data_IF_317012953957
#
_entry.id   IF_317012953957
#
_cell.length_a   1.000
_cell.length_b   1.000
_cell.length_c   1.000
_cell.angle_alpha   90.00
_cell.angle_beta   90.00
_cell.angle_gamma   90.00
#
_symmetry.space_group_name_H-M   'P 1'
#
loop_
_entity.id
_entity.type
_entity.pdbx_description
1 polymer ?
#
# COMPACT_ATOMS: atom_id res chain seq x y z
N UNK A 1 10.36 -9.37 14.30
CA UNK A 1 10.35 -8.98 12.54
C UNK A 1 10.56 -7.64 12.30
N UNK A 2 11.48 -6.88 13.25
CA UNK A 2 12.35 -5.59 12.71
C UNK A 2 13.57 -6.43 11.32
N UNK A 3 14.10 -6.97 11.85
CA UNK A 3 15.04 -8.25 10.76
C UNK A 3 14.35 -8.58 9.45
N UNK A 4 13.32 -9.28 9.37
CA UNK A 4 12.62 -9.63 8.42
C UNK A 4 12.53 -8.31 7.27
N UNK A 5 11.77 -6.90 8.22
CA UNK A 5 11.19 -5.93 7.69
C UNK A 5 12.82 -4.96 6.98
N UNK A 6 13.71 -5.17 7.30
CA UNK A 6 15.07 -4.97 7.05
C UNK A 6 15.73 -5.68 5.86
N UNK A 7 15.21 -6.77 6.02
CA UNK A 7 15.77 -8.08 4.57
C UNK A 7 14.72 -7.63 3.68
N UNK A 8 13.68 -7.16 3.89
CA UNK A 8 12.69 -6.92 2.50
C UNK A 8 12.75 -5.56 2.09
N UNK A 9 13.89 -4.87 2.63
CA UNK A 9 13.61 -3.14 1.97
C UNK A 9 14.46 -3.45 0.59
N UNK A 10 15.82 -4.43 0.33
CA UNK A 10 16.34 -4.78 -0.64
C UNK A 10 15.55 -5.60 -2.10
N UNK A 11 14.64 -6.67 -1.01
CA UNK A 11 14.17 -7.57 -2.35
C UNK A 11 13.52 -7.04 -2.90
N UNK A 12 13.24 -7.52 -4.53
CA UNK A 12 12.30 -7.25 -5.62
C UNK A 12 10.91 -8.42 -5.65
N UNK A 13 10.18 -8.05 -4.44
CA UNK A 13 8.99 -9.12 -3.74
C UNK A 13 8.34 -7.82 -3.60
N UNK A 14 6.91 -8.15 -3.83
CA UNK A 14 5.80 -7.37 -3.66
C UNK A 14 5.84 -6.99 -2.31
N UNK A 15 5.71 -7.63 -1.32
CA UNK A 15 6.17 -7.25 0.17
C UNK A 15 7.08 -6.08 0.29
N UNK A 16 8.23 -6.40 -0.65
CA UNK A 16 9.03 -5.19 -0.54
C UNK A 16 8.99 -3.70 -1.28
N UNK A 17 8.16 -3.76 -2.10
CA UNK A 17 7.97 -2.80 -2.84
C UNK A 17 6.50 -1.97 -2.13
N UNK A 18 5.79 -2.80 -1.13
CA UNK A 18 4.94 -2.35 -0.33
C UNK A 18 5.80 -1.21 0.92
N UNK A 19 6.48 -2.13 1.22
CA UNK A 19 7.54 -1.15 2.62
C UNK A 19 8.31 -0.12 1.78
N UNK A 20 8.89 -0.17 0.57
CA UNK A 20 9.44 1.07 0.08
C UNK A 20 8.23 2.41 0.14
N UNK A 21 7.31 1.81 -0.47
CA UNK A 21 6.17 2.83 -0.48
C UNK A 21 5.24 3.60 0.65
N UNK A 22 5.64 2.77 1.77
CA UNK A 22 5.10 3.03 2.70
C UNK A 22 5.88 3.93 3.26
N UNK A 23 7.28 3.49 3.55
CA UNK A 23 8.55 4.51 3.62
C UNK A 23 8.29 5.91 3.00
N UNK A 24 8.54 5.47 2.02
CA UNK A 24 8.83 7.29 1.23
C UNK A 24 6.98 8.28 1.83
N UNK A 25 6.40 7.81 1.96
CA UNK A 25 5.21 8.71 2.47
C UNK A 25 4.81 8.59 3.50
N UNK A 26 5.54 7.65 5.08
CA UNK A 26 5.74 7.92 6.30
C UNK A 26 6.91 7.62 7.24
N UNK A 27 7.82 7.44 6.48
CA UNK A 27 9.21 7.05 7.43
C UNK A 27 9.40 5.54 7.88
N UNK A 28 10.43 5.38 7.94
CA UNK A 28 11.21 3.62 8.06
C UNK A 28 10.08 3.01 9.29
N UNK A 29 9.99 3.61 10.34
CA UNK A 29 8.96 2.86 11.53
C UNK A 29 7.92 2.55 11.28
N UNK A 30 7.47 3.54 10.80
CA UNK A 30 5.49 3.46 10.14
C UNK A 30 5.81 1.91 8.90
N UNK A 31 6.50 2.48 8.43
CA UNK A 31 6.89 1.05 6.74
C UNK A 31 7.33 -0.33 7.68
N UNK A 32 8.10 -0.18 8.65
CA UNK A 32 8.17 -1.79 9.62
C UNK A 32 7.04 -2.06 10.41
N UNK A 33 6.15 -1.41 10.84
CA UNK A 33 5.00 -1.78 11.32
C UNK A 33 3.56 -2.35 10.63
N UNK A 34 3.71 -1.39 9.84
CA UNK A 34 2.97 -1.64 8.41
C UNK A 34 2.92 -3.13 7.99
N UNK A 35 4.03 -3.09 7.25
CA UNK A 35 5.09 -4.87 6.85
C UNK A 35 4.45 -5.54 7.51
N UNK A 36 4.45 -5.35 9.11
CA UNK A 36 4.78 -6.08 10.14
C UNK A 36 3.07 -7.01 10.15
N UNK A 37 2.15 -5.93 10.31
CA UNK A 37 0.89 -5.89 10.18
C UNK A 37 0.26 -6.67 9.10
N UNK A 38 0.85 -6.41 8.00
CA UNK A 38 0.43 -7.06 6.76
C UNK A 38 0.47 -8.60 6.77
N UNK A 39 1.84 -8.61 7.08
CA UNK A 39 2.15 -10.57 6.85
C UNK A 39 1.35 -11.09 8.44
N UNK A 40 1.25 -10.19 9.55
CA UNK A 40 0.07 -11.10 10.71
C UNK A 40 -0.82 -11.33 10.08
N UNK A 41 -1.75 -10.46 8.93
CA UNK A 41 -3.13 -10.55 8.56
C UNK A 41 -3.02 -11.58 7.82
N UNK A 42 -1.70 -12.28 7.14
CA UNK A 42 -1.70 -13.39 6.05
C UNK A 42 -1.55 -14.48 6.76
N UNK A 43 -0.47 -14.48 7.78
CA UNK A 43 -0.51 -15.75 8.72
C UNK A 43 -1.79 -15.89 9.34
N UNK A 44 -2.77 -15.42 9.78
CA UNK A 44 -3.76 -15.01 10.59
C UNK A 44 -4.76 -15.75 9.34
N UNK A 45 -4.94 -15.44 7.99
CA UNK A 45 -6.18 -16.05 7.27
C UNK A 45 -5.72 -17.31 6.93
N UNK A 46 -4.01 -17.50 6.55
CA UNK A 46 -3.68 -18.58 6.64
C UNK A 46 -4.08 -20.04 7.58
N UNK A 47 -3.72 -19.94 8.43
CA UNK A 47 -3.93 -20.53 9.88
C UNK A 47 -5.82 -20.73 10.21
N UNK A 48 -6.23 -19.52 10.33
CA UNK A 48 -7.87 -19.42 10.35
C UNK A 48 -8.30 -20.39 8.74
N UNK A 49 -8.04 -20.49 7.81
CA UNK A 49 -8.63 -20.96 6.76
C UNK A 49 -7.89 -22.39 6.47
N UNK A 50 -7.28 -22.79 7.28
CA UNK A 50 -6.14 -23.65 6.74
C UNK A 50 -5.86 -24.35 5.98
N UNK A 51 -5.22 -22.90 4.86
CA UNK A 51 -4.39 -22.56 3.54
C UNK A 51 -3.66 -22.29 3.49
N UNK A 52 -2.94 -22.97 2.45
CA UNK A 52 -1.17 -22.57 1.92
C UNK A 52 -1.26 -20.79 1.75
N UNK A 53 0.05 -20.89 1.18
CA UNK A 53 0.40 -19.56 1.14
C UNK A 53 0.26 -19.53 -0.57
N UNK A 54 -1.48 -18.06 -0.32
CA UNK A 54 -1.15 -17.74 -2.11
C UNK A 54 -0.64 -16.29 -2.56
N UNK A 55 0.02 -16.33 -3.73
CA UNK A 55 1.00 -14.86 -3.94
C UNK A 55 -0.48 -13.66 -3.97
N UNK A 56 -1.62 -13.96 -4.21
CA UNK A 56 -3.17 -13.66 -3.93
C UNK A 56 -2.78 -12.43 -2.54
N UNK A 57 -2.55 -13.18 -1.54
CA UNK A 57 -2.09 -12.58 -0.78
C UNK A 57 -0.80 -11.36 -0.57
N UNK A 58 -0.30 -11.27 -1.31
CA UNK A 58 0.31 -10.77 -1.65
C UNK A 58 0.55 -9.37 -2.69
N UNK A 59 -0.33 -9.70 -3.59
CA UNK A 59 -1.06 -8.87 -4.69
C UNK A 59 -1.08 -7.76 -3.85
N UNK A 60 -0.82 -6.77 -4.96
CA UNK A 60 -1.05 -5.53 -4.68
C UNK A 60 -1.80 -5.29 -5.86
N UNK A 61 -3.49 -4.99 -5.91
CA UNK A 61 -4.15 -4.43 -6.86
C UNK A 61 -3.74 -2.75 -7.54
N UNK A 62 -2.87 -3.09 -8.26
CA UNK A 62 -2.45 -1.97 -9.28
C UNK A 62 -3.65 -1.27 -9.45
N UNK A 63 -4.32 -1.96 -10.26
CA UNK A 63 -5.95 -1.51 -10.41
C UNK A 63 -6.38 -0.79 -9.36
N UNK A 64 -6.29 -1.08 -8.51
CA UNK A 64 -7.11 0.00 -7.03
C UNK A 64 -6.42 1.33 -7.04
N UNK A 65 -5.35 1.12 -7.13
CA UNK A 65 -4.09 2.29 -6.80
C UNK A 65 -3.89 3.09 -8.05
N UNK A 66 -4.17 2.52 -9.34
CA UNK A 66 -4.68 3.15 -10.70
C UNK A 66 -6.19 3.94 -10.53
N UNK A 67 -6.86 3.27 -10.06
CA UNK A 67 -8.83 3.61 -9.86
C UNK A 67 -8.14 4.85 -9.09
N UNK A 68 -7.86 4.81 -7.76
CA UNK A 68 -7.51 6.18 -6.63
C UNK A 68 -6.59 6.91 -7.53
N UNK A 69 -5.95 7.15 -7.91
CA UNK A 69 -4.97 8.23 -9.02
C UNK A 69 -6.19 8.55 -9.95
N UNK A 70 -6.53 7.97 -10.18
CA UNK A 70 -7.85 8.69 -11.67
C UNK A 70 -8.68 8.95 -10.64
N UNK A 71 -9.10 8.99 -10.04
CA UNK A 71 -9.99 10.12 -9.27
C UNK A 71 -9.81 11.24 -8.36
N UNK A 72 -8.06 10.79 -7.86
CA UNK A 72 -7.54 11.96 -7.20
C UNK A 72 -7.31 13.23 -8.59
N UNK A 73 -6.86 12.65 -9.48
CA UNK A 73 -6.57 13.70 -11.00
C UNK A 73 -8.34 14.21 -11.08
N UNK A 74 -9.38 13.32 -11.48
CA UNK A 74 -10.46 13.58 -11.91
C UNK A 74 -10.76 14.84 -10.97
N UNK A 75 -10.56 15.17 -9.80
CA UNK A 75 -11.24 15.87 -8.66
C UNK A 75 -9.98 17.17 -8.64
N UNK A 76 -8.95 16.77 -9.00
CA UNK A 76 -7.93 18.61 -9.22
C UNK A 76 -8.81 19.50 -10.37
N UNK A 77 -9.49 19.42 -11.36
CA UNK A 77 -10.28 20.38 -12.50
C UNK A 77 -11.61 20.74 -11.94
N UNK A 78 -12.70 19.26 -11.22
CA UNK A 78 -13.41 20.17 -10.24
C UNK A 78 -13.46 21.29 -9.54
N UNK A 79 -12.00 21.28 -8.42
CA UNK A 79 -11.72 22.24 -7.43
C UNK A 79 -11.13 23.46 -7.82
N UNK A 80 -10.50 23.89 -9.34
CA UNK A 80 -10.16 24.53 -9.97
C UNK A 80 -11.43 25.39 -10.57
N UNK A 81 -12.21 24.61 -11.05
CA UNK A 81 -13.62 25.63 -11.39
C UNK A 81 -14.59 25.80 -10.93
N UNK A 82 -14.22 25.47 -9.50
CA UNK A 82 -15.15 25.93 -8.43
C UNK A 82 -14.16 27.30 -7.88
N UNK A 83 -13.30 27.12 -7.81
CA UNK A 83 -12.30 28.53 -7.95
C UNK A 83 -12.73 29.64 -8.79
N UNK A 84 -12.26 28.95 -9.60
CA UNK A 84 -12.80 30.36 -11.19
C UNK A 84 -13.72 30.64 -10.77
N UNK A 85 -14.99 29.60 -10.38
CA UNK A 85 -17.05 30.27 -10.12
C UNK A 85 -17.00 31.33 -9.03
N UNK A 86 -15.85 30.79 -8.12
CA UNK A 86 -16.01 31.89 -6.92
C UNK A 86 -15.32 33.44 -7.04
N UNK A 87 -14.61 33.68 -7.75
CA UNK A 87 -14.09 34.47 -8.27
C UNK A 87 -14.64 35.79 -9.12
N UNK A 88 -15.66 35.34 -9.95
CA UNK A 88 -16.44 36.02 -11.03
C UNK A 88 -17.68 36.48 -10.09
#
# INVERSE_FOLDING_TARGET
MRTTANNLRASKCPLGFFFRRIQSRSGHMSAVVATAHKLARIIYVMVKEKREFEESYMSFNEEDMLKKRLEATQKAPLKIQKQLKMVG
#
